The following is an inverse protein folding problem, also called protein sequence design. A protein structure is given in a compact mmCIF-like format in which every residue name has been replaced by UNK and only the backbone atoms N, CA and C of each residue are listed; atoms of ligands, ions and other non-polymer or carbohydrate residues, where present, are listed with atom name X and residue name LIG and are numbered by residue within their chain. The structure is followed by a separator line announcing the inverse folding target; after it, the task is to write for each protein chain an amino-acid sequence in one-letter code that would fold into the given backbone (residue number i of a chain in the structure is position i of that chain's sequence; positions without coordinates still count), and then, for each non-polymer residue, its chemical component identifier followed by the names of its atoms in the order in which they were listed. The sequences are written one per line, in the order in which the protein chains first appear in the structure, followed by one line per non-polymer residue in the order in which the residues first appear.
data_IF_000144430281
#
_entry.id   IF_000144430281
#
_cell.length_a   1.000
_cell.length_b   1.000
_cell.length_c   1.000
_cell.angle_alpha   90.00
_cell.angle_beta   90.00
_cell.angle_gamma   90.00
#
_symmetry.space_group_name_H-M   'P 1'
#
loop_
_entity.id
_entity.type
_entity.pdbx_description
1 polymer ?
#
# COMPACT_ATOMS: atom_id res chain seq x y z
N UNK A 1 25.57 -81.84 29.42
CA UNK A 1 25.22 -80.48 29.71
C UNK A 1 25.67 -79.77 30.61
N UNK A 2 26.51 -78.92 29.99
CA UNK A 2 27.18 -77.40 30.90
C UNK A 2 27.15 -76.82 30.13
N UNK A 3 26.19 -74.93 30.48
CA UNK A 3 26.11 -74.20 29.83
C UNK A 3 26.92 -73.38 30.36
N UNK A 4 27.56 -72.29 29.65
CA UNK A 4 27.38 -70.84 30.00
C UNK A 4 28.57 -70.12 30.99
N UNK A 5 29.79 -69.63 30.64
CA UNK A 5 30.16 -68.56 31.19
C UNK A 5 31.40 -67.40 30.17
N UNK A 6 31.31 -67.43 29.12
CA UNK A 6 32.09 -66.91 28.03
C UNK A 6 31.58 -65.21 27.82
N UNK A 7 30.02 -64.61 28.20
CA UNK A 7 30.04 -63.30 27.50
C UNK A 7 30.15 -62.46 28.48
N UNK A 8 30.98 -62.23 29.67
CA UNK A 8 30.84 -61.01 30.22
C UNK A 8 32.52 -60.38 30.21
N UNK A 9 33.62 -60.85 29.49
CA UNK A 9 34.62 -60.45 29.59
C UNK A 9 34.87 -59.31 28.11
N UNK A 10 33.76 -59.63 27.52
CA UNK A 10 34.09 -59.01 25.71
C UNK A 10 33.05 -57.57 26.17
N UNK A 11 31.43 -57.82 26.68
CA UNK A 11 31.23 -56.47 27.12
C UNK A 11 32.03 -55.64 27.64
N UNK A 12 32.61 -55.87 28.69
CA UNK A 12 33.71 -54.36 29.45
C UNK A 12 35.07 -54.15 28.87
N UNK A 13 35.48 -54.91 27.67
CA UNK A 13 36.19 -54.30 26.78
C UNK A 13 35.76 -53.64 25.54
N UNK A 14 34.60 -54.09 24.92
CA UNK A 14 33.58 -52.80 24.18
C UNK A 14 33.05 -51.42 24.81
N UNK A 15 32.95 -51.80 26.12
CA UNK A 15 32.43 -49.98 26.84
C UNK A 15 33.95 -49.69 27.15
N UNK A 16 34.57 -50.07 27.48
CA UNK A 16 35.98 -49.57 27.62
C UNK A 16 36.28 -48.59 26.12
N UNK A 17 36.36 -49.66 25.52
CA UNK A 17 36.63 -48.36 24.08
C UNK A 17 35.64 -47.20 23.47
N UNK A 18 34.44 -48.14 23.49
CA UNK A 18 33.42 -47.10 23.78
C UNK A 18 33.41 -45.74 24.42
N UNK A 19 33.74 -45.92 25.64
CA UNK A 19 34.12 -44.49 26.67
C UNK A 19 35.26 -43.86 26.64
N UNK A 20 36.11 -44.62 25.86
CA UNK A 20 37.43 -43.91 25.13
C UNK A 20 37.14 -42.89 23.94
N UNK A 21 36.87 -43.60 22.81
CA UNK A 21 36.43 -43.03 21.73
C UNK A 21 35.42 -41.86 21.92
N UNK A 22 34.51 -42.16 22.84
CA UNK A 22 33.65 -40.56 23.02
C UNK A 22 34.22 -39.78 24.06
N UNK A 23 35.35 -39.88 24.69
CA UNK A 23 36.25 -38.94 24.96
C UNK A 23 36.71 -38.33 24.03
N UNK A 24 37.24 -39.14 23.14
CA UNK A 24 38.32 -37.81 21.81
C UNK A 24 37.36 -37.14 21.07
N UNK A 25 35.90 -37.62 20.59
CA UNK A 25 34.99 -37.30 20.57
C UNK A 25 34.59 -36.07 20.90
N UNK A 26 34.51 -36.26 22.39
CA UNK A 26 33.82 -35.09 23.85
C UNK A 26 35.19 -33.81 23.17
N UNK A 27 36.12 -34.30 23.29
CA UNK A 27 37.66 -33.43 23.30
C UNK A 27 37.79 -32.65 21.77
N UNK A 28 37.91 -33.31 20.78
CA UNK A 28 37.36 -32.68 19.47
C UNK A 28 36.63 -31.86 19.18
N UNK A 29 35.14 -31.95 20.32
CA UNK A 29 34.35 -31.44 19.71
C UNK A 29 34.76 -29.86 20.38
N UNK A 30 35.57 -29.88 21.96
CA UNK A 30 35.70 -28.65 22.71
C UNK A 30 36.94 -28.02 22.03
N UNK A 31 37.85 -28.65 20.91
CA UNK A 31 38.78 -28.32 20.88
C UNK A 31 38.37 -27.23 19.45
N UNK A 32 37.19 -27.52 18.55
CA UNK A 32 36.57 -27.05 17.59
C UNK A 32 36.01 -25.89 17.93
N UNK A 33 35.40 -25.84 19.35
CA UNK A 33 34.58 -24.65 20.04
C UNK A 33 35.81 -23.31 20.19
N UNK A 34 37.15 -24.34 20.52
CA UNK A 34 38.01 -23.32 21.25
C UNK A 34 38.48 -22.79 20.02
N UNK A 35 38.91 -23.63 18.75
CA UNK A 35 39.46 -22.98 17.73
C UNK A 35 38.12 -21.94 16.71
N UNK A 36 37.29 -21.45 17.20
CA UNK A 36 35.80 -20.88 16.85
C UNK A 36 36.51 -18.94 17.50
N UNK A 37 37.09 -19.02 18.74
CA UNK A 37 37.68 -18.33 19.23
C UNK A 37 38.85 -17.87 19.05
N UNK A 38 39.70 -18.61 18.84
CA UNK A 38 41.04 -18.30 18.50
C UNK A 38 41.13 -17.67 16.65
N UNK A 39 40.73 -18.39 15.66
CA UNK A 39 40.73 -18.13 14.80
C UNK A 39 39.07 -17.22 13.90
N UNK A 40 38.48 -17.66 14.53
CA UNK A 40 37.15 -16.94 14.02
C UNK A 40 37.23 -15.36 14.39
N UNK A 41 38.00 -14.29 14.87
CA UNK A 41 38.31 -13.22 14.89
C UNK A 41 38.67 -12.42 13.62
N UNK A 42 39.64 -13.10 13.07
CA UNK A 42 40.37 -13.26 11.93
C UNK A 42 39.23 -13.08 10.44
N UNK A 43 38.81 -14.80 10.88
CA UNK A 43 37.63 -15.00 9.53
C UNK A 43 36.61 -14.05 9.70
N UNK A 44 36.12 -13.26 10.78
CA UNK A 44 35.20 -12.26 10.66
C UNK A 44 35.41 -10.85 10.09
N UNK A 45 36.91 -10.47 10.45
CA UNK A 45 37.69 -9.43 9.98
C UNK A 45 37.53 -9.76 8.46
N UNK A 46 38.12 -10.76 7.90
CA UNK A 46 37.70 -10.54 6.33
C UNK A 46 36.86 -10.80 6.05
N UNK A 47 35.56 -11.69 6.40
CA UNK A 47 34.35 -11.33 6.05
C UNK A 47 33.41 -9.85 5.95
N UNK A 48 33.93 -8.80 6.70
CA UNK A 48 33.42 -7.64 7.47
C UNK A 48 34.01 -6.78 6.40
N UNK A 49 35.83 -7.39 5.53
CA UNK A 49 36.21 -6.26 4.52
C UNK A 49 35.66 -6.56 3.29
N UNK A 50 35.48 -8.26 3.13
CA UNK A 50 34.39 -8.21 1.91
C UNK A 50 33.72 -7.70 1.70
N UNK A 51 32.80 -7.65 2.81
CA UNK A 51 31.53 -6.57 3.17
C UNK A 51 31.17 -5.11 3.23
N UNK A 52 32.38 -4.70 3.27
CA UNK A 52 32.53 -3.08 3.09
C UNK A 52 33.00 -2.84 1.57
N UNK A 53 33.62 -4.18 1.32
CA UNK A 53 34.11 -3.79 -0.43
C UNK A 53 32.89 -3.88 -1.07
N UNK A 54 32.23 -5.03 -1.18
CA UNK A 54 30.90 -5.59 -1.80
C UNK A 54 29.88 -4.17 -1.58
N UNK A 55 29.72 -3.35 -0.28
CA UNK A 55 28.62 -2.60 -0.11
C UNK A 55 29.73 -1.25 -1.01
N UNK A 56 30.29 -1.19 -1.01
CA UNK A 56 31.06 0.16 -2.07
C UNK A 56 31.08 -0.30 -2.89
N UNK A 57 31.18 -1.24 -3.95
CA UNK A 57 31.33 -1.42 -5.43
C UNK A 57 29.63 -1.07 -5.86
N UNK A 58 28.97 -1.36 -5.03
CA UNK A 58 27.10 -1.56 -5.16
C UNK A 58 26.94 -0.53 -4.67
N UNK A 59 27.02 0.21 -3.88
CA UNK A 59 26.55 1.99 -3.77
C UNK A 59 26.22 2.59 -4.61
N UNK A 60 26.92 2.46 -6.03
CA UNK A 60 27.00 3.24 -6.87
C UNK A 60 25.63 2.91 -8.28
N UNK A 61 25.91 1.83 -8.06
CA UNK A 61 24.64 0.79 -8.80
C UNK A 61 23.40 1.35 -8.15
N UNK A 62 23.31 0.84 -7.06
CA UNK A 62 22.37 1.11 -5.82
C UNK A 62 21.76 2.47 -5.94
N UNK A 63 22.35 3.31 -6.03
CA UNK A 63 21.83 4.55 -6.38
C UNK A 63 21.10 5.21 -7.91
N UNK A 64 21.96 4.60 -9.00
CA UNK A 64 21.55 4.83 -10.10
C UNK A 64 20.39 4.02 -10.42
N UNK A 65 19.80 2.56 -9.74
CA UNK A 65 18.64 1.55 -9.91
C UNK A 65 17.48 2.47 -8.54
N UNK A 66 17.77 3.21 -8.02
CA UNK A 66 16.95 3.44 -6.90
C UNK A 66 16.16 4.71 -7.83
N UNK A 67 17.02 5.52 -8.31
CA UNK A 67 16.66 7.11 -9.06
C UNK A 67 15.68 6.22 -10.01
N UNK A 68 16.01 5.42 -10.40
CA UNK A 68 15.25 4.61 -12.18
C UNK A 68 13.96 4.43 -11.19
N UNK A 69 13.88 3.77 -10.49
CA UNK A 69 12.99 3.28 -9.43
C UNK A 69 11.92 3.77 -8.80
N UNK A 70 12.43 5.09 -8.44
CA UNK A 70 11.56 6.07 -7.95
C UNK A 70 10.92 7.28 -9.17
N UNK A 71 11.33 7.21 -10.31
CA UNK A 71 10.94 7.84 -11.58
C UNK A 71 10.16 6.84 -12.15
N UNK A 72 9.97 5.46 -11.92
CA UNK A 72 9.56 4.63 -12.78
C UNK A 72 8.01 4.42 -11.62
N UNK A 73 7.96 4.92 -10.07
CA UNK A 73 6.96 4.95 -9.19
C UNK A 73 6.32 5.92 -9.47
N UNK A 74 6.75 6.84 -10.09
CA UNK A 74 6.50 8.05 -10.05
C UNK A 74 5.37 8.48 -11.39
N UNK A 75 6.08 7.78 -12.18
CA UNK A 75 5.40 7.66 -13.41
C UNK A 75 3.84 6.57 -13.42
N UNK A 76 3.96 6.11 -12.42
CA UNK A 76 2.88 4.71 -12.47
C UNK A 76 2.10 5.37 -11.34
N UNK A 77 2.34 6.24 -10.40
CA UNK A 77 1.36 6.84 -9.56
C UNK A 77 0.64 7.64 -10.62
N UNK A 78 0.99 8.64 -11.09
CA UNK A 78 0.35 9.66 -11.92
C UNK A 78 -0.48 9.03 -12.92
N UNK A 79 0.11 7.96 -13.39
CA UNK A 79 -1.19 7.71 -14.86
C UNK A 79 -1.93 6.40 -13.92
N UNK A 80 -1.88 6.40 -12.77
CA UNK A 80 -2.83 6.12 -11.98
C UNK A 80 -3.97 6.96 -11.48
N UNK A 81 -3.44 7.98 -11.17
CA UNK A 81 -4.34 9.31 -10.89
C UNK A 81 -5.04 9.39 -11.83
N UNK A 82 -4.34 9.62 -12.89
CA UNK A 82 -5.51 10.13 -14.03
C UNK A 82 -6.45 9.10 -14.47
N UNK A 83 -6.00 7.70 -14.66
CA UNK A 83 -7.14 6.77 -14.72
C UNK A 83 -8.20 7.01 -14.01
N UNK A 84 -7.63 7.35 -12.46
CA UNK A 84 -8.86 7.19 -11.17
C UNK A 84 -9.94 8.23 -10.92
N UNK A 85 -9.39 9.45 -12.07
CA UNK A 85 -9.57 10.92 -12.33
C UNK A 85 -10.95 10.51 -13.56
N UNK A 86 -10.49 9.58 -14.41
CA UNK A 86 -11.22 9.50 -15.56
C UNK A 86 -12.91 8.45 -15.39
N UNK A 87 -12.21 7.79 -14.32
CA UNK A 87 -13.45 6.30 -13.95
C UNK A 87 -14.16 7.40 -13.16
N UNK A 88 -13.53 8.06 -12.24
CA UNK A 88 -14.44 9.13 -11.35
C UNK A 88 -15.85 10.04 -11.94
N UNK A 89 -15.18 9.93 -12.92
CA UNK A 89 -15.69 11.30 -13.85
C UNK A 89 -17.23 10.17 -14.51
N UNK A 90 -16.75 8.92 -15.03
CA UNK A 90 -17.57 8.27 -15.48
C UNK A 90 -19.33 7.61 -14.54
N UNK A 91 -18.24 7.33 -13.68
CA UNK A 91 -19.12 7.22 -12.48
C UNK A 91 -19.94 7.80 -12.14
N UNK A 92 -19.62 9.19 -11.70
CA UNK A 92 -20.36 10.18 -11.93
C UNK A 92 -21.63 10.61 -12.79
N UNK A 93 -21.06 10.53 -13.94
CA UNK A 93 -22.44 10.67 -14.74
C UNK A 93 -22.79 9.43 -15.00
N UNK A 94 -22.64 8.18 -14.62
CA UNK A 94 -23.35 6.92 -14.64
C UNK A 94 -24.73 6.88 -13.69
N UNK A 95 -24.14 7.81 -11.87
CA UNK A 95 -24.83 7.84 -11.00
C UNK A 95 -25.84 9.02 -11.27
N UNK A 96 -25.37 9.87 -11.93
CA UNK A 96 -26.34 11.40 -12.34
C UNK A 96 -27.31 10.35 -13.42
N UNK A 97 -26.85 10.24 -14.62
CA UNK A 97 -27.79 9.33 -14.98
C UNK A 97 -29.05 8.30 -14.64
N UNK A 98 -28.33 7.35 -13.71
CA UNK A 98 -29.26 6.97 -12.43
C UNK A 98 -30.51 7.37 -11.75
N UNK A 99 -29.93 8.39 -11.50
CA UNK A 99 -30.79 9.37 -10.11
C UNK A 99 -32.23 10.00 -11.05
N UNK A 100 -31.55 10.51 -12.37
CA UNK A 100 -32.27 11.27 -13.16
C UNK A 100 -33.71 9.87 -13.57
N UNK A 101 -33.15 8.64 -13.89
CA UNK A 101 -33.58 7.76 -14.16
C UNK A 101 -35.05 7.55 -13.03
N UNK A 102 -34.58 7.35 -11.83
CA UNK A 102 -35.19 7.07 -11.01
C UNK A 102 -36.23 8.40 -10.67
N UNK A 103 -36.33 9.00 -11.41
CA UNK A 103 -37.00 10.55 -10.85
C UNK A 103 -36.80 11.24 -9.57
N UNK A 104 -35.63 11.05 -9.11
CA UNK A 104 -34.68 12.28 -8.48
C UNK A 104 -34.06 13.78 -8.78
N UNK A 105 -34.44 14.81 -8.79
CA UNK A 105 -33.97 15.87 -8.84
C UNK A 105 -32.63 16.48 -8.68
N UNK A 106 -31.76 16.31 -9.59
CA UNK A 106 -30.46 17.08 -9.18
C UNK A 106 -30.08 18.75 -9.08
N UNK A 107 -29.42 18.51 -8.62
CA UNK A 107 -28.72 19.82 -8.01
C UNK A 107 -28.66 20.97 -9.01
N UNK A 108 -28.28 20.51 -10.45
CA UNK A 108 -28.12 20.64 -11.64
C UNK A 108 -29.63 21.44 -12.59
N UNK A 109 -30.50 20.78 -11.85
CA UNK A 109 -31.82 20.95 -12.75
C UNK A 109 -32.30 22.09 -11.52
N UNK A 110 -32.15 21.50 -10.16
CA UNK A 110 -33.28 22.70 -9.31
C UNK A 110 -32.41 24.29 -9.96
N UNK A 111 -30.91 24.16 -9.92
CA UNK A 111 -30.72 25.37 -10.09
C UNK A 111 -31.28 26.05 -11.73
N UNK A 112 -31.46 24.85 -12.63
CA UNK A 112 -31.93 25.51 -13.78
C UNK A 112 -33.41 26.24 -13.34
N UNK A 113 -34.42 25.61 -13.18
CA UNK A 113 -35.76 25.54 -12.70
C UNK A 113 -35.71 26.76 -11.97
N UNK A 114 -34.95 26.78 -10.69
CA UNK A 114 -34.49 28.19 -9.97
C UNK A 114 -34.35 29.22 -11.07
N UNK A 115 -33.71 30.04 -11.62
CA UNK A 115 -33.33 30.61 -12.85
C UNK A 115 -34.39 30.48 -13.46
N UNK A 116 -35.01 30.11 -14.26
CA UNK A 116 -36.55 29.96 -15.00
C UNK A 116 -37.52 30.65 -14.17
N UNK A 117 -37.90 30.13 -13.08
CA UNK A 117 -38.82 31.03 -12.14
C UNK A 117 -38.63 32.05 -11.78
N UNK A 118 -37.07 32.52 -11.21
CA UNK A 118 -36.83 34.47 -11.62
C UNK A 118 -37.05 34.87 -12.42
N UNK A 119 -36.70 34.30 -13.61
CA UNK A 119 -37.02 34.79 -14.81
C UNK A 119 -38.65 35.11 -15.26
N UNK A 120 -39.31 34.27 -14.93
CA UNK A 120 -40.64 34.23 -14.96
C UNK A 120 -41.32 35.17 -14.06
N UNK A 121 -41.06 35.50 -13.10
CA UNK A 121 -41.56 36.21 -11.84
C UNK A 121 -41.42 37.38 -12.16
N UNK A 122 -40.16 37.84 -12.89
CA UNK A 122 -39.82 39.60 -13.17
C UNK A 122 -40.89 39.89 -14.33
N UNK A 123 -41.24 38.77 -15.63
CA UNK A 123 -42.13 38.88 -16.62
C UNK A 123 -43.68 39.22 -15.86
N UNK A 124 -43.65 38.35 -14.74
CA UNK A 124 -45.21 38.57 -14.49
C UNK A 124 -45.88 39.69 -13.44
N UNK A 125 -44.03 40.09 -12.72
CA UNK A 125 -44.68 41.55 -12.09
C UNK A 125 -44.41 42.52 -13.22
N UNK A 126 -43.68 42.65 -14.15
CA UNK A 126 -43.48 43.54 -14.83
C UNK A 126 -45.23 43.85 -16.13
N UNK A 127 -45.70 42.97 -16.13
CA UNK A 127 -46.82 42.54 -16.78
C UNK A 127 -47.95 43.14 -15.82
N UNK A 128 -47.85 42.40 -15.23
CA UNK A 128 -48.57 43.25 -13.77
C UNK A 128 -48.68 44.88 -13.51
N UNK A 129 -47.05 45.24 -13.24
CA UNK A 129 -47.39 46.71 -13.30
C UNK A 129 -47.80 47.62 -14.59
N UNK A 130 -47.79 46.96 -15.91
CA UNK A 130 -47.66 47.34 -17.16
C UNK A 130 -49.30 47.67 -17.19
N UNK A 131 -50.27 46.27 -16.72
CA UNK A 131 -51.76 45.99 -16.75
C UNK A 131 -52.26 47.28 -15.43
N UNK A 132 -51.40 47.64 -14.33
CA UNK A 132 -52.06 49.01 -13.37
C UNK A 132 -51.56 49.86 -13.51
N UNK A 133 -50.83 50.02 -14.85
CA UNK A 133 -50.74 51.56 -15.39
C UNK A 133 -51.30 52.18 -16.33
N UNK A 134 -52.18 50.83 -17.11
CA UNK A 134 -52.79 50.72 -18.20
C UNK A 134 -54.41 50.95 -17.54
N UNK A 135 -54.68 50.79 -16.16
CA UNK A 135 -56.26 51.43 -15.79
C UNK A 135 -55.98 52.58 -15.79
N UNK A 136 -56.43 53.83 -16.52
CA UNK A 136 -56.50 55.35 -15.68
C UNK A 136 -57.59 55.62 -14.84
N UNK A 137 -57.17 56.24 -14.03
CA UNK A 137 -57.97 56.75 -13.10
C UNK A 137 -58.58 57.51 -13.64
N UNK A 138 -60.09 56.99 -14.45
CA UNK A 138 -61.57 57.39 -14.66
C UNK A 138 -62.41 56.65 -13.65
N UNK A 139 -62.79 57.31 -12.42
CA UNK A 139 -63.93 57.88 -12.61
C UNK A 139 -63.84 58.64 -11.02
N UNK A 140 -63.48 60.12 -10.87
CA UNK A 140 -63.68 61.14 -9.59
C UNK A 140 -63.72 62.48 -10.60
N UNK A 141 -64.70 63.07 -11.21
CA UNK A 141 -65.42 63.59 -11.26
C UNK A 141 -66.97 63.82 -12.14
N UNK A 142 -67.56 64.00 -10.68
CA UNK A 142 -69.25 64.19 -10.83
C UNK A 142 -69.92 64.16 -9.50
N UNK A 143 -69.83 64.91 -8.19
CA UNK A 143 -70.90 65.56 -7.26
C UNK A 143 -70.11 67.05 -7.00
#
# INVERSE_FOLDING_TARGET
MTAQSTSASSDDSLQNELSKRGREVWLAGLGALATVEEEGTKLFGGLVDRGKQFEQERREDLKEATQKARKQGDQALSQFEEASEETQSLLLGTVHSALERFGVPTQNEIDRLSTKVDALSKQVDALSEALSEERPASNESDE
#
